data_IF_660521638731
#
_entry.id   IF_660521638731
#
_cell.length_a   1.000
_cell.length_b   1.000
_cell.length_c   1.000
_cell.angle_alpha   90.00
_cell.angle_beta   90.00
_cell.angle_gamma   90.00
#
_symmetry.space_group_name_H-M   'P 1'
#
loop_
_entity.id
_entity.type
_entity.pdbx_description
1 polymer ?
2 water ?
#
# COMPACT_ATOMS: atom_id res chain seq x y z
N UNK A 9 6.99 -14.87 12.59
CA UNK A 9 7.26 -14.79 11.14
C UNK A 9 7.95 -13.46 10.77
N UNK A 10 7.45 -12.28 11.19
CA UNK A 10 8.15 -11.02 10.91
C UNK A 10 8.28 -10.19 12.18
N UNK A 11 9.39 -9.46 12.32
CA UNK A 11 9.60 -8.52 13.40
C UNK A 11 9.93 -7.13 12.88
N UNK A 12 9.32 -6.15 13.52
CA UNK A 12 9.43 -4.74 13.17
C UNK A 12 10.86 -4.25 13.29
N UNK A 13 11.36 -3.49 12.32
CA UNK A 13 12.67 -2.88 12.46
C UNK A 13 12.62 -1.36 12.60
N UNK A 14 11.94 -0.68 11.71
CA UNK A 14 11.87 0.76 11.78
C UNK A 14 10.80 1.20 10.87
N UNK A 15 10.35 2.44 11.02
CA UNK A 15 9.45 3.09 10.04
C UNK A 15 10.09 4.32 9.46
N UNK A 16 9.73 4.58 8.21
CA UNK A 16 10.17 5.75 7.47
C UNK A 16 8.98 6.32 6.73
N UNK A 17 8.88 7.64 6.69
CA UNK A 17 7.76 8.32 6.04
C UNK A 17 8.17 8.57 4.61
N UNK A 18 7.23 8.35 3.66
CA UNK A 18 7.47 8.58 2.23
C UNK A 18 6.32 9.33 1.59
N UNK A 19 6.59 10.19 0.60
CA UNK A 19 5.53 10.60 -0.31
C UNK A 19 5.37 9.49 -1.34
N UNK A 20 4.17 9.36 -1.87
CA UNK A 20 3.93 8.36 -2.90
C UNK A 20 3.04 8.93 -4.01
N UNK A 21 3.40 8.61 -5.26
CA UNK A 21 2.57 8.91 -6.42
C UNK A 21 2.56 7.69 -7.30
N UNK A 22 1.47 7.45 -8.02
CA UNK A 22 1.52 6.40 -9.05
C UNK A 22 2.31 6.92 -10.27
N UNK A 23 2.51 6.04 -11.23
CA UNK A 23 3.32 6.34 -12.41
C UNK A 23 2.68 7.41 -13.30
N UNK A 24 1.38 7.67 -13.14
CA UNK A 24 0.71 8.76 -13.85
C UNK A 24 0.51 10.01 -13.02
N UNK A 25 1.26 10.09 -11.93
CA UNK A 25 1.33 11.26 -11.02
C UNK A 25 0.07 11.50 -10.21
N UNK A 26 -0.77 10.47 -10.04
CA UNK A 26 -1.83 10.55 -9.06
C UNK A 26 -1.30 10.32 -7.64
N UNK A 27 -1.83 11.07 -6.70
CA UNK A 27 -1.50 10.82 -5.30
C UNK A 27 -2.72 10.18 -4.62
N UNK A 28 -2.52 9.72 -3.39
CA UNK A 28 -3.62 9.18 -2.58
C UNK A 28 -4.24 10.29 -1.69
N UNK A 29 -5.56 10.21 -1.52
CA UNK A 29 -6.26 10.97 -0.48
C UNK A 29 -7.21 10.03 0.23
N UNK A 30 -7.50 10.31 1.50
CA UNK A 30 -8.43 9.51 2.25
C UNK A 30 -9.82 10.09 2.03
N UNK A 31 -10.58 9.41 1.18
CA UNK A 31 -11.91 9.87 0.78
C UNK A 31 -12.88 9.74 1.94
N UNK A 32 -12.75 8.65 2.66
CA UNK A 32 -13.56 8.38 3.83
C UNK A 32 -12.68 7.57 4.72
N UNK A 33 -13.08 7.39 5.99
CA UNK A 33 -12.17 6.71 6.87
C UNK A 33 -11.77 5.28 6.51
N UNK A 34 -12.44 4.63 5.58
CA UNK A 34 -12.01 3.28 5.18
C UNK A 34 -11.66 3.16 3.69
N UNK A 35 -11.57 4.28 2.97
CA UNK A 35 -11.26 4.19 1.54
C UNK A 35 -10.28 5.26 1.04
N UNK A 36 -9.17 4.82 0.44
CA UNK A 36 -8.26 5.69 -0.23
C UNK A 36 -8.73 5.79 -1.65
N UNK A 37 -8.58 6.96 -2.23
CA UNK A 37 -8.75 7.18 -3.67
C UNK A 37 -7.49 7.83 -4.22
N UNK A 38 -7.32 7.70 -5.54
CA UNK A 38 -6.20 8.29 -6.21
C UNK A 38 -6.62 9.38 -7.16
N UNK A 39 -5.96 10.53 -7.08
CA UNK A 39 -6.32 11.62 -7.99
C UNK A 39 -5.17 12.55 -8.30
N UNK A 40 -5.33 13.39 -9.32
CA UNK A 40 -4.32 14.40 -9.59
C UNK A 40 -4.73 15.56 -8.69
N UNK A 41 -3.95 15.84 -7.67
CA UNK A 41 -4.23 16.96 -6.79
C UNK A 41 -3.59 18.18 -7.43
N UNK A 42 -4.43 19.07 -7.96
CA UNK A 42 -3.98 20.26 -8.70
C UNK A 42 -4.39 21.52 -7.96
N UNK A 43 -3.48 22.50 -7.93
CA UNK A 43 -3.75 23.79 -7.27
C UNK A 43 -3.90 23.64 -5.76
N UNK A 44 -4.71 24.51 -5.13
CA UNK A 44 -4.99 24.39 -3.71
C UNK A 44 -6.36 23.76 -3.50
N UNK A 45 -6.46 22.97 -2.44
CA UNK A 45 -7.68 22.29 -2.07
C UNK A 45 -7.75 22.24 -0.56
N UNK A 46 -8.84 21.67 -0.06
CA UNK A 46 -8.94 21.25 1.34
C UNK A 46 -8.37 19.82 1.50
N UNK A 47 -8.36 19.06 0.39
CA UNK A 47 -7.88 17.65 0.32
C UNK A 47 -6.39 17.54 0.58
N UNK A 48 -6.07 16.65 1.50
CA UNK A 48 -4.74 16.54 2.08
C UNK A 48 -4.10 15.25 1.57
N UNK A 49 -2.97 15.38 0.89
CA UNK A 49 -2.26 14.26 0.29
C UNK A 49 -1.83 13.29 1.36
N UNK A 50 -2.04 12.00 1.12
CA UNK A 50 -1.61 10.96 2.02
C UNK A 50 -0.14 10.70 1.88
N UNK A 51 0.56 10.60 3.00
CA UNK A 51 1.90 10.09 3.03
C UNK A 51 1.88 8.73 3.69
N UNK A 52 2.89 7.91 3.44
CA UNK A 52 2.93 6.57 4.01
C UNK A 52 3.99 6.46 5.08
N UNK A 53 3.65 5.87 6.22
CA UNK A 53 4.64 5.49 7.23
C UNK A 53 4.91 4.04 6.90
N UNK A 54 6.03 3.79 6.24
CA UNK A 54 6.34 2.44 5.79
C UNK A 54 7.16 1.73 6.86
N UNK A 55 6.55 0.75 7.53
CA UNK A 55 7.25 -0.03 8.57
C UNK A 55 7.96 -1.16 7.91
N UNK A 56 9.29 -1.21 8.06
CA UNK A 56 10.09 -2.29 7.55
C UNK A 56 10.20 -3.40 8.56
N UNK A 57 10.00 -4.63 8.12
CA UNK A 57 10.08 -5.85 8.95
C UNK A 57 11.27 -6.67 8.52
N UNK A 58 11.71 -7.55 9.40
CA UNK A 58 12.68 -8.60 9.13
C UNK A 58 11.99 -9.95 9.33
N UNK A 59 12.17 -10.90 8.39
CA UNK A 59 11.73 -12.28 8.66
C UNK A 59 12.51 -12.87 9.83
N UNK A 60 11.87 -13.64 10.71
CA UNK A 60 12.63 -14.28 11.79
C UNK A 60 13.28 -15.57 11.29
N UNK A 66 6.17 -18.21 -4.16
CA UNK A 66 5.46 -17.04 -4.68
C UNK A 66 6.44 -16.10 -5.42
N UNK A 67 6.00 -14.87 -5.71
CA UNK A 67 6.86 -13.84 -6.33
C UNK A 67 7.30 -12.76 -5.35
N UNK A 68 7.51 -13.18 -4.10
CA UNK A 68 7.57 -12.30 -2.92
C UNK A 68 8.98 -11.87 -2.40
N UNK A 69 9.33 -10.60 -2.63
CA UNK A 69 10.70 -10.06 -2.46
C UNK A 69 11.02 -9.05 -1.34
N UNK A 70 12.16 -9.38 -0.74
CA UNK A 70 12.38 -9.39 0.71
C UNK A 70 12.65 -8.05 1.34
N UNK A 71 11.71 -7.16 1.12
CA UNK A 71 11.50 -6.07 2.00
C UNK A 71 10.03 -6.23 2.37
N UNK A 72 9.77 -7.00 3.44
CA UNK A 72 8.39 -7.00 3.91
C UNK A 72 8.08 -5.76 4.71
N UNK A 73 6.96 -5.14 4.41
CA UNK A 73 6.60 -3.85 5.01
C UNK A 73 5.12 -3.84 5.40
N UNK A 74 4.77 -3.01 6.40
CA UNK A 74 3.40 -2.56 6.59
C UNK A 74 3.27 -1.13 6.14
N UNK A 75 2.08 -0.76 5.62
CA UNK A 75 1.83 0.55 5.07
C UNK A 75 0.85 1.36 5.92
N UNK A 76 1.40 2.28 6.68
CA UNK A 76 0.60 3.12 7.57
C UNK A 76 0.20 4.38 6.81
N UNK A 77 -1.04 4.81 7.00
CA UNK A 77 -1.58 6.03 6.42
C UNK A 77 -1.26 7.14 7.39
N UNK A 78 -0.17 7.85 7.12
CA UNK A 78 0.47 8.76 8.08
C UNK A 78 -0.55 9.83 8.54
N UNK A 79 -0.65 9.90 9.86
CA UNK A 79 -1.50 10.87 10.56
C UNK A 79 -2.96 10.48 10.75
N UNK A 80 -3.33 9.31 10.26
CA UNK A 80 -4.68 8.82 10.36
C UNK A 80 -4.84 7.55 11.21
N UNK A 81 -3.73 6.98 11.69
CA UNK A 81 -3.75 5.85 12.62
C UNK A 81 -4.40 4.60 11.98
N UNK A 82 -4.18 4.46 10.66
CA UNK A 82 -4.67 3.35 9.89
C UNK A 82 -3.47 2.63 9.25
N UNK A 83 -3.67 1.34 8.98
CA UNK A 83 -2.77 0.51 8.18
C UNK A 83 -3.56 -0.19 7.08
N UNK A 84 -2.92 -0.34 5.93
CA UNK A 84 -3.52 -1.06 4.82
C UNK A 84 -3.51 -2.55 5.16
N UNK A 85 -4.55 -3.25 4.71
CA UNK A 85 -4.59 -4.69 4.84
C UNK A 85 -5.25 -5.35 3.63
N UNK A 86 -4.96 -6.61 3.39
CA UNK A 86 -5.65 -7.36 2.36
C UNK A 86 -6.43 -8.44 3.03
N UNK A 87 -7.73 -8.49 2.72
CA UNK A 87 -8.63 -9.50 3.26
C UNK A 87 -9.62 -9.92 2.21
N UNK A 88 -10.27 -11.06 2.44
CA UNK A 88 -11.33 -11.51 1.59
C UNK A 88 -12.60 -10.78 1.99
N UNK A 89 -13.29 -10.25 0.99
CA UNK A 89 -14.62 -9.67 1.16
C UNK A 89 -15.57 -10.31 0.17
N UNK A 90 -16.57 -11.02 0.71
CA UNK A 90 -17.33 -11.97 -0.01
C UNK A 90 -16.38 -13.08 -0.37
N UNK A 91 -16.20 -13.21 -1.67
CA UNK A 91 -15.31 -14.17 -2.29
C UNK A 91 -14.20 -13.48 -3.04
N UNK A 92 -13.94 -12.19 -2.79
CA UNK A 92 -12.91 -11.47 -3.58
C UNK A 92 -11.85 -10.83 -2.68
N UNK A 93 -10.57 -11.00 -3.06
CA UNK A 93 -9.53 -10.27 -2.37
C UNK A 93 -9.78 -8.76 -2.44
N UNK A 94 -9.58 -8.06 -1.31
CA UNK A 94 -9.88 -6.67 -1.22
C UNK A 94 -8.84 -5.96 -0.38
N UNK A 95 -8.53 -4.74 -0.78
CA UNK A 95 -7.70 -3.85 0.05
C UNK A 95 -8.58 -3.06 0.98
N UNK A 96 -8.23 -3.05 2.24
CA UNK A 96 -8.98 -2.23 3.16
C UNK A 96 -8.06 -1.47 4.08
N UNK A 97 -8.63 -0.50 4.76
CA UNK A 97 -7.89 0.28 5.72
C UNK A 97 -8.47 -0.03 7.08
N UNK A 98 -7.58 -0.28 8.03
CA UNK A 98 -7.95 -0.71 9.38
C UNK A 98 -7.30 0.17 10.40
N UNK A 99 -8.07 0.57 11.43
CA UNK A 99 -7.53 1.17 12.61
C UNK A 99 -6.69 0.10 13.28
N UNK A 100 -5.38 0.31 13.33
CA UNK A 100 -4.47 -0.64 13.94
C UNK A 100 -3.31 0.17 14.47
N UNK A 101 -2.79 -0.29 15.60
CA UNK A 101 -1.56 0.22 16.16
C UNK A 101 -0.34 -0.42 15.52
N UNK A 102 0.83 0.12 15.79
CA UNK A 102 2.05 -0.34 15.16
C UNK A 102 2.38 -1.74 15.73
N UNK A 103 2.62 -2.70 14.86
CA UNK A 103 2.74 -4.08 15.23
C UNK A 103 4.19 -4.49 15.29
N UNK A 104 4.61 -4.93 16.46
CA UNK A 104 5.95 -5.33 16.68
C UNK A 104 6.21 -6.71 16.05
N UNK A 105 5.21 -7.57 16.14
CA UNK A 105 5.30 -8.95 15.71
C UNK A 105 4.19 -9.29 14.78
N UNK A 106 4.56 -9.87 13.63
CA UNK A 106 3.57 -10.45 12.71
C UNK A 106 3.82 -11.94 12.73
N UNK A 107 3.00 -12.65 13.48
CA UNK A 107 3.30 -14.01 13.85
C UNK A 107 2.09 -14.90 13.68
N UNK A 108 1.20 -14.52 12.76
CA UNK A 108 0.03 -15.33 12.45
C UNK A 108 -0.43 -15.07 11.01
N UNK A 109 -1.11 -16.04 10.40
CA UNK A 109 -1.69 -15.83 9.07
C UNK A 109 -2.57 -14.60 9.10
N UNK A 110 -3.33 -14.45 10.17
CA UNK A 110 -4.25 -13.34 10.35
C UNK A 110 -3.55 -11.98 10.23
N UNK A 111 -2.44 -11.84 10.96
CA UNK A 111 -1.68 -10.59 10.98
C UNK A 111 -0.92 -10.35 9.68
N UNK A 112 -0.65 -11.42 8.93
CA UNK A 112 0.01 -11.29 7.63
C UNK A 112 -0.81 -10.41 6.65
N UNK A 113 -2.08 -10.21 6.96
CA UNK A 113 -2.93 -9.28 6.16
C UNK A 113 -2.31 -7.90 6.01
N UNK A 114 -1.49 -7.47 6.99
CA UNK A 114 -0.84 -6.16 6.95
C UNK A 114 0.46 -6.08 6.16
N UNK A 115 1.02 -7.22 5.76
CA UNK A 115 2.34 -7.24 5.17
C UNK A 115 2.24 -7.26 3.64
N UNK A 116 3.07 -6.39 3.07
CA UNK A 116 3.31 -6.35 1.63
C UNK A 116 4.77 -6.49 1.37
N UNK A 117 5.11 -7.05 0.21
CA UNK A 117 6.50 -7.00 -0.20
C UNK A 117 6.71 -5.79 -1.09
N UNK A 118 7.62 -4.93 -0.65
CA UNK A 118 8.02 -3.78 -1.38
C UNK A 118 9.01 -4.23 -2.43
N UNK A 119 8.64 -4.05 -3.70
CA UNK A 119 9.44 -4.54 -4.83
C UNK A 119 10.00 -3.35 -5.57
N UNK A 120 11.26 -3.04 -5.34
CA UNK A 120 11.84 -1.88 -5.99
C UNK A 120 12.55 -2.25 -7.30
N UNK A 121 12.42 -1.38 -8.30
CA UNK A 121 13.20 -1.46 -9.54
C UNK A 121 14.25 -0.39 -9.38
N UNK A 122 15.39 -0.77 -8.82
CA UNK A 122 16.38 0.23 -8.38
C UNK A 122 16.87 1.15 -9.51
N UNK A 123 17.21 0.56 -10.67
CA UNK A 123 17.59 1.33 -11.85
C UNK A 123 16.58 2.44 -12.04
N UNK A 124 15.28 2.10 -12.05
CA UNK A 124 14.18 3.00 -12.51
C UNK A 124 13.55 3.91 -11.41
N UNK A 125 13.83 3.60 -10.17
CA UNK A 125 13.33 4.33 -9.00
C UNK A 125 11.83 4.08 -8.78
N UNK A 126 11.34 2.97 -9.28
CA UNK A 126 9.92 2.65 -9.13
C UNK A 126 9.71 1.48 -8.20
N UNK A 127 8.46 1.32 -7.73
CA UNK A 127 8.12 0.35 -6.72
C UNK A 127 6.76 -0.29 -7.00
N UNK A 128 6.64 -1.59 -6.73
CA UNK A 128 5.35 -2.25 -6.67
C UNK A 128 5.18 -2.78 -5.25
N UNK A 129 3.95 -3.01 -4.83
CA UNK A 129 3.65 -3.62 -3.55
C UNK A 129 2.80 -4.85 -3.70
N UNK A 130 3.36 -5.99 -3.36
CA UNK A 130 2.65 -7.26 -3.47
C UNK A 130 2.13 -7.71 -2.08
N UNK A 131 0.88 -8.08 -1.99
CA UNK A 131 0.34 -8.64 -0.71
C UNK A 131 1.05 -9.92 -0.30
N UNK A 132 1.46 -10.03 0.98
CA UNK A 132 1.94 -11.30 1.54
C UNK A 132 0.81 -12.31 1.80
N UNK A 133 -0.35 -11.79 2.14
CA UNK A 133 -1.52 -12.61 2.44
C UNK A 133 -2.14 -13.19 1.14
N UNK A 134 -2.02 -12.43 0.06
CA UNK A 134 -2.56 -12.77 -1.25
C UNK A 134 -1.45 -12.66 -2.28
N UNK A 135 -0.51 -13.60 -2.28
CA UNK A 135 0.58 -13.56 -3.23
C UNK A 135 0.03 -13.48 -4.68
N UNK A 136 0.67 -12.68 -5.55
CA UNK A 136 0.16 -12.42 -6.91
C UNK A 136 -0.75 -11.23 -7.01
N UNK A 137 -1.08 -10.63 -5.88
CA UNK A 137 -1.96 -9.46 -5.82
C UNK A 137 -1.17 -8.24 -5.41
N UNK A 138 -1.40 -7.16 -6.13
CA UNK A 138 -0.61 -5.92 -6.03
C UNK A 138 -1.50 -4.74 -5.84
N UNK A 139 -1.04 -3.78 -5.04
CA UNK A 139 -1.78 -2.55 -4.83
C UNK A 139 -1.86 -1.76 -6.13
N UNK A 140 -3.05 -1.35 -6.48
CA UNK A 140 -3.26 -0.70 -7.73
C UNK A 140 -4.20 0.49 -7.67
N UNK A 141 -4.06 1.34 -8.65
CA UNK A 141 -4.98 2.45 -8.86
C UNK A 141 -5.66 2.27 -10.19
N UNK A 142 -6.75 2.98 -10.33
CA UNK A 142 -7.45 3.06 -11.58
C UNK A 142 -6.69 3.98 -12.55
N UNK A 143 -6.93 3.80 -13.85
CA UNK A 143 -6.49 4.78 -14.85
C UNK A 143 -7.27 6.07 -14.75
N UNK A 144 -8.49 5.98 -14.22
CA UNK A 144 -9.34 7.14 -14.02
C UNK A 144 -9.14 7.75 -12.65
N UNK A 145 -9.22 9.09 -12.56
CA UNK A 145 -9.06 9.69 -11.24
C UNK A 145 -10.30 9.49 -10.36
N UNK A 146 -10.11 9.71 -9.06
CA UNK A 146 -11.13 9.68 -8.02
C UNK A 146 -11.83 8.35 -7.89
N UNK A 147 -11.07 7.27 -8.09
CA UNK A 147 -11.53 5.91 -7.86
C UNK A 147 -10.74 5.25 -6.71
N UNK A 148 -11.32 4.22 -6.08
CA UNK A 148 -10.62 3.58 -4.95
C UNK A 148 -9.28 2.98 -5.35
N UNK A 149 -8.35 3.02 -4.39
CA UNK A 149 -7.13 2.21 -4.43
C UNK A 149 -7.52 0.79 -4.08
N UNK A 150 -6.98 -0.18 -4.82
CA UNK A 150 -7.35 -1.57 -4.62
C UNK A 150 -6.21 -2.52 -4.78
N UNK A 151 -6.52 -3.82 -4.94
CA UNK A 151 -5.54 -4.84 -5.30
C UNK A 151 -5.99 -5.62 -6.54
N UNK A 152 -5.03 -6.09 -7.28
CA UNK A 152 -5.26 -6.77 -8.56
C UNK A 152 -4.28 -7.93 -8.73
N UNK A 153 -4.72 -9.01 -9.38
CA UNK A 153 -3.82 -10.02 -9.84
C UNK A 153 -3.40 -9.84 -11.31
N UNK A 154 -3.71 -8.67 -11.86
CA UNK A 154 -3.25 -8.26 -13.21
C UNK A 154 -2.57 -6.90 -13.09
N UNK A 155 -1.42 -6.88 -12.43
CA UNK A 155 -0.81 -5.52 -12.10
C UNK A 155 -0.44 -4.80 -13.42
N UNK A 156 -0.80 -3.54 -13.50
CA UNK A 156 -0.42 -2.66 -14.61
C UNK A 156 -1.13 -3.02 -15.89
N UNK A 157 -2.24 -3.78 -15.82
CA UNK A 157 -3.04 -4.17 -17.01
C UNK A 157 -4.42 -3.51 -16.87
N UNK A 158 -4.58 -2.33 -17.47
CA UNK A 158 -5.76 -1.46 -17.34
C UNK A 158 -5.98 -1.01 -15.88
N UNK A 159 -4.84 -0.89 -15.21
CA UNK A 159 -4.74 -0.24 -13.92
C UNK A 159 -3.26 0.20 -13.82
N UNK A 160 -2.93 0.85 -12.74
CA UNK A 160 -1.55 1.21 -12.45
C UNK A 160 -1.15 0.49 -11.13
N UNK A 161 -0.04 -0.22 -11.16
CA UNK A 161 0.47 -0.91 -9.97
C UNK A 161 1.92 -0.53 -9.72
N UNK A 162 2.34 0.59 -10.32
CA UNK A 162 3.73 1.05 -10.25
C UNK A 162 3.73 2.46 -9.66
N UNK A 163 4.64 2.67 -8.68
CA UNK A 163 4.67 3.89 -7.87
C UNK A 163 6.08 4.46 -7.81
N UNK A 164 6.14 5.72 -7.44
CA UNK A 164 7.40 6.38 -7.15
C UNK A 164 7.29 6.90 -5.71
N UNK A 165 8.21 6.45 -4.88
CA UNK A 165 8.28 6.87 -3.49
C UNK A 165 9.43 7.86 -3.35
N UNK A 166 9.21 8.86 -2.51
CA UNK A 166 10.27 9.83 -2.18
C UNK A 166 10.34 10.02 -0.67
N UNK A 167 11.52 9.82 -0.09
CA UNK A 167 11.71 10.02 1.34
C UNK A 167 12.29 11.40 1.52
N UNK A 168 13.38 11.50 2.29
#
# INVERSE_FOLDING_TARGET
>A
HHHHHHAPAFRYTRSQSFDIFDINQKCFVLESPTQLVALHLQGPSSSQKVRLNIALYRPRGPRGSAGTGQMPVALGIKGYKLYMSCVMSGTEPTLQLEEADVMRDIDSVELTRFIFYRLDSPAEGTTRFESAAFPGWFICTSLQPRQPVGITNQPDQVNIATYKLSGR
#
